data_IF_154262811355
#
_entry.id   IF_154262811355
#
_cell.length_a   1.000
_cell.length_b   1.000
_cell.length_c   1.000
_cell.angle_alpha   90.00
_cell.angle_beta   90.00
_cell.angle_gamma   90.00
#
_symmetry.space_group_name_H-M   'P 1'
#
loop_
_entity.id
_entity.type
_entity.pdbx_description
1 polymer ?
#
# COMPACT_ATOMS: atom_id res chain seq x y z
N UNK A 1 11.74 20.12 -4.49
CA UNK A 1 11.12 19.22 -5.13
C UNK A 1 11.50 18.01 -4.68
N UNK A 2 11.71 18.05 -2.96
CA UNK A 2 12.96 16.59 -2.46
C UNK A 2 11.96 16.18 -1.32
N UNK A 3 10.34 16.58 -1.27
CA UNK A 3 9.17 16.55 -0.78
C UNK A 3 8.53 14.98 -0.70
N UNK A 4 8.54 14.61 -2.36
CA UNK A 4 7.40 13.66 -2.76
C UNK A 4 8.18 12.64 -2.65
N UNK A 5 9.43 11.96 -2.85
CA UNK A 5 10.58 10.87 -3.11
C UNK A 5 10.49 10.23 -1.80
N UNK A 6 11.02 11.44 -0.55
CA UNK A 6 10.76 10.48 0.76
C UNK A 6 9.35 9.77 1.15
N UNK A 7 7.79 10.59 0.47
CA UNK A 7 6.77 10.17 1.50
C UNK A 7 6.61 8.79 0.58
N UNK A 8 6.76 9.07 -0.42
CA UNK A 8 6.59 7.67 -1.69
C UNK A 8 7.32 5.90 -0.95
N UNK A 9 8.77 6.75 -0.77
CA UNK A 9 9.40 5.76 0.24
C UNK A 9 9.09 4.98 1.47
N UNK A 10 8.61 5.89 2.10
CA UNK A 10 7.67 5.65 3.23
C UNK A 10 6.61 4.83 3.29
N UNK A 11 5.64 5.30 2.28
CA UNK A 11 4.60 4.49 1.69
C UNK A 11 4.93 3.33 1.42
N UNK A 12 6.11 2.72 0.59
CA UNK A 12 6.16 1.20 0.76
C UNK A 12 6.65 0.73 1.76
N UNK A 13 7.95 1.32 3.12
CA UNK A 13 7.78 0.73 3.78
C UNK A 13 6.73 0.18 5.18
N UNK A 14 6.24 1.15 5.47
CA UNK A 14 4.68 1.36 6.05
C UNK A 14 3.63 -0.31 5.64
N UNK A 15 3.24 0.33 4.22
CA UNK A 15 2.73 -0.84 3.46
C UNK A 15 3.53 -2.47 4.04
N UNK A 16 4.69 -2.46 3.60
CA UNK A 16 5.46 -3.68 4.03
C UNK A 16 5.36 -4.21 5.53
N UNK A 17 5.50 -3.07 6.31
CA UNK A 17 4.80 -3.24 7.68
C UNK A 17 3.76 -3.72 7.99
N UNK A 18 2.74 -3.20 7.46
CA UNK A 18 1.79 -3.81 7.92
C UNK A 18 1.26 -5.15 7.41
N UNK A 19 1.73 -5.38 6.06
CA UNK A 19 1.66 -6.90 5.77
C UNK A 19 2.66 -8.08 6.66
N UNK A 20 3.44 -7.38 7.03
CA UNK A 20 4.34 -8.22 8.24
C UNK A 20 3.50 -8.54 9.52
N UNK A 21 2.71 -7.31 9.98
CA UNK A 21 1.99 -7.26 11.07
C UNK A 21 0.33 -8.17 11.03
N UNK A 22 0.19 -8.19 9.55
CA UNK A 22 -0.70 -9.33 9.41
C UNK A 22 -0.52 -10.47 8.88
N UNK A 23 0.37 -10.84 9.18
CA UNK A 23 1.69 -12.17 9.21
C UNK A 23 1.24 -12.73 7.51
N UNK A 24 1.34 -11.88 6.80
CA UNK A 24 1.66 -12.16 5.59
C UNK A 24 2.20 -12.66 5.10
N UNK A 25 3.35 -12.02 5.29
CA UNK A 25 5.07 -12.45 4.92
C UNK A 25 5.24 -14.18 5.24
N UNK A 26 6.02 -14.20 4.19
CA UNK A 26 5.85 -15.88 4.58
C UNK A 26 7.46 -15.95 5.95
N UNK A 27 7.41 -17.08 7.06
CA UNK A 27 8.46 -17.35 8.41
C UNK A 27 9.68 -17.57 7.06
N UNK A 28 10.04 -18.14 6.14
CA UNK A 28 11.28 -18.17 5.69
C UNK A 28 11.89 -17.26 4.87
N UNK A 29 11.18 -16.20 4.96
CA UNK A 29 11.85 -14.74 4.54
C UNK A 29 11.75 -14.48 3.12
N UNK A 30 10.97 -15.42 1.72
CA UNK A 30 10.59 -15.28 0.44
C UNK A 30 10.49 -14.03 0.03
N UNK A 31 9.49 -13.40 1.10
CA UNK A 31 8.54 -11.84 0.35
C UNK A 31 7.46 -12.82 0.47
N UNK A 32 6.73 -11.54 -0.67
CA UNK A 32 5.20 -11.92 -1.33
C UNK A 32 5.58 -12.09 -2.38
N UNK A 33 4.98 -13.48 -3.28
CA UNK A 33 4.51 -13.73 -4.65
C UNK A 33 3.50 -13.53 -4.70
N UNK A 34 2.97 -12.65 -6.06
CA UNK A 34 1.90 -12.52 -6.53
C UNK A 34 1.24 -10.87 -6.48
N UNK A 35 0.42 -10.56 -5.99
CA UNK A 35 -0.32 -9.39 -5.74
C UNK A 35 -0.81 -9.29 -4.43
N UNK A 36 0.14 -8.65 -3.44
CA UNK A 36 -0.84 -8.43 -2.03
C UNK A 36 -1.56 -7.78 -2.01
N UNK A 37 -2.70 -8.21 -1.05
CA UNK A 37 -4.45 -6.59 -0.67
C UNK A 37 -4.59 -6.67 0.60
N UNK A 38 -4.37 -5.91 1.05
CA UNK A 38 -5.32 -5.38 2.65
C UNK A 38 -6.18 -4.26 2.11
N UNK A 39 -7.26 -4.25 3.50
CA UNK A 39 -8.26 -2.96 3.72
C UNK A 39 -7.92 -2.67 5.32
N UNK A 40 -8.10 -0.96 5.16
CA UNK A 40 -7.66 -0.28 6.42
C UNK A 40 -8.41 0.88 6.67
N UNK A 41 -9.00 1.33 7.66
CA UNK A 41 -9.68 2.55 7.67
C UNK A 41 -8.82 3.70 7.04
N UNK A 42 -9.56 4.88 6.66
CA UNK A 42 -9.40 5.88 6.27
C UNK A 42 -9.06 6.67 7.96
N UNK A 43 -7.78 7.67 8.20
CA UNK A 43 -7.82 8.36 9.55
C UNK A 43 -8.76 9.62 9.28
N UNK A 44 -8.70 10.00 8.49
CA UNK A 44 -9.34 11.50 8.26
C UNK A 44 -11.23 11.16 7.95
N UNK A 45 -11.53 10.29 7.21
CA UNK A 45 -12.95 9.83 7.32
C UNK A 45 -13.66 8.13 7.54
N UNK A 46 -15.22 8.34 7.45
CA UNK A 46 -15.52 7.40 7.56
C UNK A 46 -15.61 5.72 6.47
N UNK A 47 -15.17 6.20 5.60
CA UNK A 47 -14.80 4.64 4.92
C UNK A 47 -12.75 4.34 4.71
N UNK A 48 -12.70 3.31 3.73
CA UNK A 48 -11.70 2.39 4.01
C UNK A 48 -10.85 2.67 2.36
N UNK A 49 -9.59 1.90 2.90
CA UNK A 49 -8.66 2.17 2.06
C UNK A 49 -8.46 0.89 1.56
N UNK A 50 -8.16 -0.07 0.18
CA UNK A 50 -7.99 -0.81 -0.29
C UNK A 50 -6.57 -0.56 -1.16
N UNK A 51 -5.95 -1.25 -0.75
CA UNK A 51 -4.59 -1.22 -1.68
C UNK A 51 -3.98 -2.89 -2.02
N UNK A 52 -3.66 -2.48 -3.10
CA UNK A 52 -2.94 -3.74 -4.05
C UNK A 52 -1.31 -3.33 -4.60
N UNK A 53 -0.32 -4.21 -3.98
CA UNK A 53 0.81 -4.54 -3.99
C UNK A 53 1.29 -5.70 -5.58
N UNK A 54 2.01 -5.27 -6.14
CA UNK A 54 2.16 -6.18 -7.17
C UNK A 54 3.71 -6.96 -6.63
N UNK A 55 4.37 -7.57 -5.84
CA UNK A 55 5.55 -7.78 -5.51
C UNK A 55 6.19 -8.92 -6.08
N UNK A 56 5.71 -8.76 -7.68
CA UNK A 56 6.53 -9.87 -8.73
C UNK A 56 6.95 -8.82 -10.00
N UNK A 57 7.87 -9.31 -10.50
CA UNK A 57 9.07 -9.12 -11.43
C UNK A 57 8.22 -9.06 -12.65
N UNK A 58 7.21 -9.27 -12.70
CA UNK A 58 6.12 -9.17 -13.93
C UNK A 58 4.68 -8.31 -14.03
N UNK A 59 4.18 -7.65 -14.65
CA UNK A 59 2.47 -7.71 -14.37
C UNK A 59 1.74 -8.94 -14.45
N UNK A 60 1.34 -8.27 -13.03
CA UNK A 60 0.29 -9.74 -12.97
C UNK A 60 -1.25 -9.09 -12.69
N UNK A 61 -1.79 -9.73 -13.25
CA UNK A 61 -3.62 -9.49 -13.77
C UNK A 61 -4.61 -10.23 -12.04
N UNK A 62 -4.66 -8.55 -11.73
CA UNK A 62 -5.78 -8.50 -10.38
C UNK A 62 -6.79 -7.81 -10.58
N UNK A 63 -7.84 -8.87 -9.79
CA UNK A 63 -9.21 -8.50 -9.79
C UNK A 63 -9.75 -7.65 -8.73
N UNK A 64 -10.44 -6.44 -9.24
CA UNK A 64 -10.85 -5.63 -7.68
C UNK A 64 -12.16 -5.77 -7.51
N UNK A 65 -12.94 -6.20 -8.05
CA UNK A 65 -14.05 -6.71 -7.99
C UNK A 65 -14.55 -7.89 -8.92
N UNK A 66 -15.75 -8.59 -8.67
CA UNK A 66 -16.04 -9.56 -9.59
C UNK A 66 -16.41 -9.68 -10.91
N UNK A 67 -16.66 -8.59 -11.49
CA UNK A 67 -16.94 -8.16 -12.76
C UNK A 67 -15.76 -7.69 -13.17
N UNK A 68 -14.60 -6.99 -12.37
CA UNK A 68 -13.23 -5.97 -13.20
C UNK A 68 -12.24 -6.41 -12.68
N UNK A 69 -11.16 -6.46 -13.97
CA UNK A 69 -9.56 -6.85 -13.66
C UNK A 69 -9.18 -5.69 -14.14
N UNK A 70 -8.26 -5.45 -13.21
CA UNK A 70 -6.74 -4.71 -13.97
C UNK A 70 -5.56 -5.34 -13.74
N UNK A 71 -4.59 -4.77 -14.59
CA UNK A 71 -3.11 -5.22 -14.75
C UNK A 71 -2.05 -4.27 -13.58
N UNK A 72 -1.43 -4.93 -12.98
CA UNK A 72 -0.88 -4.10 -11.92
C UNK A 72 0.87 -4.50 -12.55
N UNK A 73 1.42 -2.96 -12.66
CA UNK A 73 2.90 -3.16 -13.08
C UNK A 73 3.40 -4.11 -12.06
N UNK A 74 4.70 -4.32 -12.28
CA UNK A 74 5.66 -4.89 -11.48
C UNK A 74 5.87 -3.73 -10.32
N UNK A 75 6.07 -4.48 -9.24
CA UNK A 75 6.51 -3.39 -7.98
C UNK A 75 5.50 -2.42 -7.66
N UNK A 76 4.91 -1.94 -8.92
CA UNK A 76 3.99 -1.07 -8.13
C UNK A 76 2.80 -1.12 -6.79
N UNK A 77 2.29 -0.09 -6.13
CA UNK A 77 0.90 -0.20 -5.09
C UNK A 77 -0.06 0.39 -5.88
N UNK A 78 -1.17 -0.08 -6.40
CA UNK A 78 -2.42 0.86 -6.65
C UNK A 78 -3.30 0.65 -5.61
N UNK A 79 -3.83 1.74 -4.85
CA UNK A 79 -4.83 2.19 -4.01
C UNK A 79 -6.44 3.43 -4.31
N UNK A 80 -7.19 2.02 -3.70
CA UNK A 80 -8.41 2.96 -4.04
C UNK A 80 -9.25 3.27 -2.34
N UNK A 81 -10.17 4.46 -2.36
CA UNK A 81 -10.50 4.77 -1.64
C UNK A 81 -12.17 4.51 -1.61
N UNK A 82 -12.77 4.02 -2.69
CA UNK A 82 -13.73 3.18 -2.60
C UNK A 82 -13.76 1.92 -3.73
N UNK A 83 -13.79 0.71 -3.74
CA UNK A 83 -14.18 -0.05 -4.76
C UNK A 83 -14.49 -0.47 -5.54
N UNK A 84 -15.80 0.46 -5.30
CA UNK A 84 -16.63 0.90 -6.51
C UNK A 84 -16.11 1.51 -7.75
N UNK A 85 -14.97 2.06 -7.50
CA UNK A 85 -14.40 3.06 -8.59
C UNK A 85 -13.30 1.96 -9.48
N UNK A 86 -13.18 1.78 -10.58
CA UNK A 86 -11.80 1.36 -11.68
C UNK A 86 -10.95 1.95 -11.49
N UNK A 87 -10.89 3.21 -10.96
CA UNK A 87 -9.48 3.59 -11.62
C UNK A 87 -9.01 4.19 -9.58
N UNK A 88 -8.05 3.55 -10.00
CA UNK A 88 -7.20 4.00 -8.41
C UNK A 88 -6.93 5.17 -8.10
N UNK A 89 -7.27 6.09 -6.60
CA UNK A 89 -7.42 6.79 -6.24
C UNK A 89 -5.52 7.32 -6.47
N UNK A 90 -4.65 6.63 -6.89
CA UNK A 90 -3.15 6.72 -6.85
C UNK A 90 -2.77 5.36 -7.04
N UNK A 91 -1.67 5.64 -8.04
CA UNK A 91 -0.85 4.41 -8.03
C UNK A 91 0.71 4.90 -7.83
N UNK A 92 1.22 4.48 -7.33
CA UNK A 92 2.26 4.52 -6.65
C UNK A 92 3.76 3.35 -7.51
N UNK A 93 4.67 4.13 -7.98
CA UNK A 93 6.07 3.19 -8.48
C UNK A 93 6.81 3.60 -8.11
N UNK A 94 7.59 2.90 -7.64
CA UNK A 94 8.94 2.73 -7.07
C UNK A 94 10.42 3.47 -7.56
N UNK A 95 9.55 3.85 -9.33
CA UNK A 95 10.56 4.68 -10.22
C UNK A 95 10.45 6.12 -10.05
N UNK A 96 9.58 6.50 -8.75
CA UNK A 96 9.32 7.91 -8.45
C UNK A 96 7.93 8.44 -9.53
N UNK A 97 7.00 7.87 -9.94
CA UNK A 97 6.02 8.15 -10.43
C UNK A 97 5.13 7.68 -9.73
N UNK A 98 4.20 8.73 -9.92
CA UNK A 98 2.64 9.00 -9.02
C UNK A 98 1.54 9.16 -9.49
N UNK A 99 0.75 8.41 -10.41
CA UNK A 99 -0.50 9.29 -10.77
C UNK A 99 -1.57 8.98 -9.61
N UNK A 100 -2.13 9.92 -9.35
CA UNK A 100 -3.44 10.69 -8.87
C UNK A 100 -4.18 10.84 -9.41
N UNK A 101 -5.19 9.93 -10.35
CA UNK A 101 -6.54 10.02 -10.83
C UNK A 101 -7.54 10.76 -10.90
N UNK A 102 -7.78 11.16 -9.15
CA UNK A 102 -8.61 11.91 -8.62
C UNK A 102 -8.72 12.55 -7.81
N UNK A 103 -8.81 13.92 -8.37
CA UNK A 103 -8.40 15.10 -7.52
C UNK A 103 -9.35 15.57 -6.13
N UNK A 104 -9.96 14.66 -5.68
CA UNK A 104 -11.30 15.20 -4.54
C UNK A 104 -10.35 15.24 -2.88
N UNK A 105 -8.93 14.93 -2.81
CA UNK A 105 -8.79 14.62 -1.49
C UNK A 105 -7.95 15.84 -0.88
N UNK A 106 -8.30 16.65 0.05
CA UNK A 106 -7.63 17.23 0.86
C UNK A 106 -6.00 17.62 1.23
N UNK A 107 -5.20 16.44 1.04
CA UNK A 107 -4.18 15.82 1.72
C UNK A 107 -3.76 15.07 0.10
N UNK A 108 -2.30 14.98 0.03
CA UNK A 108 -1.75 14.00 -0.73
C UNK A 108 -2.56 12.31 -0.31
N UNK A 109 -2.52 12.04 -0.73
CA UNK A 109 -2.99 10.27 -0.80
C UNK A 109 -2.15 9.38 -0.23
N UNK A 110 -0.97 9.84 -0.26
CA UNK A 110 0.22 8.60 0.02
C UNK A 110 0.22 9.59 1.82
N UNK A 111 0.14 10.59 1.95
CA UNK A 111 0.36 11.18 3.32
C UNK A 111 -1.04 10.31 4.69
N UNK A 112 -1.85 10.49 3.49
CA UNK A 112 -3.25 9.95 4.18
C UNK A 112 -3.12 8.45 4.66
N UNK A 113 -2.91 7.73 3.40
CA UNK A 113 -2.42 6.29 3.60
C UNK A 113 -1.35 5.83 4.57
N UNK A 114 -0.60 6.89 4.85
CA UNK A 114 0.98 6.72 5.58
C UNK A 114 -0.22 6.55 6.96
N UNK A 115 -0.91 8.07 7.67
CA UNK A 115 -1.04 8.09 8.67
C UNK A 115 -2.01 6.97 8.75
N UNK A 116 -2.59 6.52 8.58
CA UNK A 116 -4.02 5.61 8.61
C UNK A 116 -2.99 4.00 8.59
N UNK A 117 -2.01 3.70 8.11
CA UNK A 117 -1.38 2.21 8.51
C UNK A 117 -0.67 2.55 9.49
N UNK A 118 -0.65 3.93 10.20
CA UNK A 118 0.35 4.19 11.45
C UNK A 118 -0.60 3.83 12.79
N UNK A 119 -1.62 4.09 12.51
CA UNK A 119 -2.55 4.25 13.62
C UNK A 119 -2.97 2.41 14.02
N UNK A 120 -3.02 1.87 12.16
CA UNK A 120 -3.29 0.93 12.47
C UNK A 120 -2.04 0.11 13.26
N UNK A 121 -0.93 0.58 13.05
CA UNK A 121 -0.06 -0.55 13.21
C UNK A 121 0.70 -0.22 14.93
N UNK A 122 0.01 0.82 15.39
CA UNK A 122 0.17 1.45 16.84
C UNK A 122 -1.42 0.00 17.69
N UNK A 123 -2.35 0.32 16.87
CA UNK A 123 -3.25 -0.60 17.60
C UNK A 123 -3.06 -2.53 17.46
N UNK A 124 -2.17 -2.68 16.34
CA UNK A 124 -1.87 -3.66 16.33
C UNK A 124 -0.28 -4.06 17.23
N UNK A 125 -0.31 -3.41 18.13
CA UNK A 125 0.89 -3.40 18.70
C UNK A 125 2.54 -3.47 18.23
N UNK A 126 2.49 -3.27 16.84
CA UNK A 126 3.57 -3.73 15.75
C UNK A 126 4.45 -2.67 16.46
N UNK A 127 5.81 -2.94 17.21
CA UNK A 127 7.18 -1.91 17.39
C UNK A 127 7.82 -1.90 16.54
N UNK A 128 7.91 -3.43 15.52
CA UNK A 128 9.16 -4.38 15.23
C UNK A 128 9.29 -3.70 13.59
N UNK A 129 10.21 -3.05 13.26
CA UNK A 129 10.99 -2.82 12.66
C UNK A 129 12.27 -2.79 13.15
N UNK A 130 12.89 -2.03 13.96
CA UNK A 130 14.04 -1.78 14.87
C UNK A 130 14.78 -2.85 14.87
N UNK A 131 13.60 -3.81 15.68
CA UNK A 131 14.34 -5.10 16.36
C UNK A 131 14.36 -6.11 15.10
N UNK A 132 14.27 -6.01 13.85
CA UNK A 132 13.98 -7.37 12.90
C UNK A 132 15.02 -6.96 12.29
N UNK A 133 15.65 -5.54 12.09
CA UNK A 133 17.03 -5.08 11.07
C UNK A 133 18.07 -5.11 12.30
N UNK A 134 18.02 -4.85 13.71
CA UNK A 134 18.71 -5.14 14.36
C UNK A 134 19.28 -6.64 14.97
N UNK A 135 18.66 -7.92 14.11
CA UNK A 135 19.30 -9.04 14.13
C UNK A 135 19.92 -9.56 12.97
N UNK A 136 20.33 -8.73 12.15
CA UNK A 136 20.59 -9.60 10.38
C UNK A 136 21.93 -8.69 10.66
#
# INVERSE_FOLDING_TARGET
MAESEDSLSLLFVRVSELAIARGAVPADGSGYDGVWTDEFPDADHDDEWFVATNCDAESTEYRVTDDRATSIEPFTTHVWWDTGSLAPAAICNPNGGQFHLTNKFERDVEDQIIASIELLLDELDYDDFEAVVADV
#
